data_IF_946721571464
#
_entry.id   IF_946721571464
#
_cell.length_a   1.000
_cell.length_b   1.000
_cell.length_c   1.000
_cell.angle_alpha   90.00
_cell.angle_beta   90.00
_cell.angle_gamma   90.00
#
_symmetry.space_group_name_H-M   'P 1'
#
loop_
_entity.id
_entity.type
_entity.pdbx_description
1 polymer ?
#
# COMPACT_ATOMS: atom_id res chain seq x y z
N UNK A 1 -15.33 17.28 21.54
CA UNK A 1 -14.05 18.80 21.80
C UNK A 1 -12.91 18.31 22.01
N UNK A 2 -11.88 18.42 21.43
CA UNK A 2 -10.42 17.94 21.62
C UNK A 2 -9.93 19.33 22.40
N UNK A 3 -9.83 18.77 23.69
CA UNK A 3 -8.40 19.91 24.65
C UNK A 3 -7.02 19.97 23.59
N UNK A 4 -7.30 20.74 23.21
CA UNK A 4 -5.81 22.09 22.35
C UNK A 4 -4.89 22.16 23.59
N UNK A 5 -3.81 21.54 23.84
CA UNK A 5 -2.74 21.58 24.82
C UNK A 5 -2.05 23.43 24.22
N UNK A 6 -2.21 24.25 25.71
CA UNK A 6 -1.84 25.14 24.94
C UNK A 6 -0.73 25.48 24.66
N UNK A 7 0.38 24.85 24.90
CA UNK A 7 1.63 24.66 24.61
C UNK A 7 1.86 24.55 23.26
N UNK A 8 0.93 23.45 22.85
CA UNK A 8 0.49 22.79 21.42
C UNK A 8 0.20 23.87 20.35
N UNK A 9 -0.53 24.51 21.05
CA UNK A 9 -1.28 25.90 20.23
C UNK A 9 -0.56 26.67 19.88
N UNK A 10 0.73 27.13 20.35
CA UNK A 10 1.34 28.60 20.32
C UNK A 10 2.34 28.22 19.88
N UNK A 11 3.13 26.69 19.59
CA UNK A 11 4.25 26.37 19.15
C UNK A 11 3.79 25.83 17.30
N UNK A 12 3.13 25.00 17.44
CA UNK A 12 2.49 24.54 16.04
C UNK A 12 1.32 25.10 14.76
N UNK A 13 0.72 25.96 15.67
CA UNK A 13 -0.79 26.45 15.07
C UNK A 13 0.00 27.30 14.22
N UNK A 14 1.32 28.08 14.28
CA UNK A 14 2.03 29.21 13.21
C UNK A 14 2.83 27.73 12.66
N UNK A 15 2.84 26.73 12.36
CA UNK A 15 3.26 25.66 11.13
C UNK A 15 2.20 25.53 9.78
N UNK A 16 1.34 25.43 11.07
CA UNK A 16 0.15 25.47 9.95
C UNK A 16 -0.63 26.10 8.83
N UNK A 17 -0.58 27.74 9.60
CA UNK A 17 -0.61 28.56 8.43
C UNK A 17 0.09 28.48 6.93
N UNK A 18 -0.90 28.32 5.81
CA UNK A 18 -0.19 27.39 4.93
C UNK A 18 -0.40 26.52 4.04
N UNK A 19 -0.90 25.91 5.04
CA UNK A 19 -1.14 24.54 4.98
C UNK A 19 -2.41 24.46 3.77
N UNK A 20 -2.42 23.61 2.21
CA UNK A 20 -3.58 23.76 1.58
C UNK A 20 -4.53 22.34 2.14
N UNK A 21 -5.66 22.17 1.64
CA UNK A 21 -6.06 20.83 2.18
C UNK A 21 -5.35 19.91 1.08
N UNK A 22 -5.24 19.97 0.26
CA UNK A 22 -4.41 19.08 -0.90
C UNK A 22 -3.24 18.51 0.32
N UNK A 23 -1.96 19.57 0.48
CA UNK A 23 -1.51 19.48 1.14
C UNK A 23 -1.30 18.37 2.47
N UNK A 24 -2.77 19.24 3.36
CA UNK A 24 -2.66 17.73 4.36
C UNK A 24 -3.18 16.38 3.67
N UNK A 25 -3.96 16.41 3.02
CA UNK A 25 -4.64 15.42 1.90
C UNK A 25 -3.16 14.25 1.79
N UNK A 26 -2.53 15.12 0.99
CA UNK A 26 -0.61 14.43 0.59
C UNK A 26 -0.48 14.07 1.84
N UNK A 27 0.01 14.57 2.98
CA UNK A 27 0.82 13.82 4.10
C UNK A 27 0.15 12.56 4.35
N UNK A 28 -1.40 12.96 4.67
CA UNK A 28 -2.15 11.74 5.44
C UNK A 28 -1.89 10.20 4.46
N UNK A 29 -1.85 10.50 3.03
CA UNK A 29 -1.53 9.49 2.10
C UNK A 29 -0.32 9.27 2.57
N UNK A 30 0.75 9.66 1.96
CA UNK A 30 2.56 9.20 3.04
C UNK A 30 2.36 9.01 3.78
N UNK A 31 1.41 8.87 4.76
CA UNK A 31 1.82 8.73 5.79
C UNK A 31 0.69 6.75 6.19
N UNK A 32 -0.80 7.10 5.28
CA UNK A 32 -0.71 5.81 5.05
C UNK A 32 0.08 4.69 4.89
N UNK A 33 0.73 4.94 3.23
CA UNK A 33 1.28 3.95 2.57
C UNK A 33 2.99 3.82 2.95
N UNK A 34 3.35 4.49 4.03
CA UNK A 34 4.84 4.47 4.90
C UNK A 34 4.77 4.20 5.99
N UNK A 35 4.07 4.62 7.19
CA UNK A 35 3.55 4.53 8.39
C UNK A 35 4.38 5.09 8.98
N UNK A 36 3.95 6.11 10.24
CA UNK A 36 4.06 7.58 10.99
C UNK A 36 6.02 7.56 11.00
N UNK A 37 6.09 6.10 11.48
CA UNK A 37 7.68 6.18 12.11
C UNK A 37 8.52 6.48 11.02
N UNK A 38 8.20 6.57 9.16
CA UNK A 38 9.29 6.37 8.66
C UNK A 38 8.91 7.98 8.17
N UNK A 39 7.70 8.70 8.05
CA UNK A 39 7.51 10.26 8.17
C UNK A 39 8.22 11.10 9.23
N UNK A 40 8.10 10.63 10.44
CA UNK A 40 8.81 11.49 11.38
C UNK A 40 10.09 11.24 11.12
N UNK A 41 11.18 9.96 10.58
CA UNK A 41 12.56 10.40 10.20
C UNK A 41 12.85 10.99 9.21
N UNK A 42 11.89 11.81 8.71
CA UNK A 42 11.95 12.59 7.63
C UNK A 42 12.05 13.72 7.85
N UNK A 43 11.00 14.31 8.61
CA UNK A 43 10.64 15.33 9.30
C UNK A 43 11.74 16.27 10.55
N UNK A 44 12.20 14.80 11.39
CA UNK A 44 13.34 15.23 12.00
C UNK A 44 14.97 15.36 11.96
N UNK A 45 14.66 14.57 10.75
CA UNK A 45 16.52 14.52 10.43
C UNK A 45 16.99 16.27 10.18
N UNK A 46 16.36 16.76 9.78
CA UNK A 46 16.41 18.57 9.44
C UNK A 46 16.52 19.32 11.25
N UNK A 47 15.74 18.29 12.00
CA UNK A 47 15.67 19.41 13.49
C UNK A 47 16.65 19.05 14.55
N UNK A 48 17.24 17.83 14.38
CA UNK A 48 18.21 16.67 15.40
C UNK A 48 17.33 16.62 16.23
N UNK A 49 16.59 16.29 16.90
CA UNK A 49 15.74 15.63 17.52
C UNK A 49 16.00 14.21 17.95
N UNK A 50 14.90 13.50 19.19
CA UNK A 50 15.41 12.25 19.11
C UNK A 50 14.07 11.57 18.23
N UNK A 51 14.24 10.05 18.28
CA UNK A 51 13.18 9.20 17.63
C UNK A 51 11.58 9.63 17.90
N UNK A 52 11.69 9.77 19.32
CA UNK A 52 10.86 9.46 20.13
C UNK A 52 9.85 10.74 20.15
N UNK A 53 10.37 11.92 20.43
CA UNK A 53 9.82 13.38 20.20
C UNK A 53 9.40 13.67 18.64
N UNK A 54 10.31 12.99 17.65
CA UNK A 54 9.60 13.40 16.28
C UNK A 54 8.21 12.43 15.92
N UNK A 55 8.01 11.16 16.72
CA UNK A 55 7.06 10.44 16.36
C UNK A 55 6.21 10.84 17.01
N UNK A 56 5.85 11.43 18.51
CA UNK A 56 5.05 11.96 19.49
C UNK A 56 4.70 13.31 18.27
N UNK A 57 5.49 14.19 18.04
CA UNK A 57 5.31 15.32 17.06
C UNK A 57 4.67 15.08 15.87
N UNK A 58 4.95 14.15 15.02
CA UNK A 58 4.56 13.45 13.77
C UNK A 58 2.71 13.27 14.12
N UNK A 59 2.73 12.41 14.75
CA UNK A 59 0.89 11.97 15.79
C UNK A 59 0.45 13.17 15.82
N UNK A 60 0.86 14.06 16.59
CA UNK A 60 0.17 15.30 17.04
C UNK A 60 -0.16 16.15 15.77
N UNK A 61 1.50 16.16 14.56
CA UNK A 61 0.92 16.98 13.70
C UNK A 61 -0.47 16.53 12.62
N UNK A 62 -0.56 15.07 12.70
CA UNK A 62 -1.14 13.95 11.45
C UNK A 62 -2.32 14.63 12.09
N UNK A 63 -2.75 14.74 13.89
CA UNK A 63 -4.34 14.84 14.22
C UNK A 63 -4.58 15.82 13.76
N UNK A 64 -3.94 17.16 13.71
CA UNK A 64 -3.99 18.45 13.13
C UNK A 64 -4.24 18.40 11.74
N UNK A 65 -4.37 17.52 10.63
CA UNK A 65 -4.23 17.48 9.61
C UNK A 65 -5.71 16.89 9.29
N UNK A 66 -6.24 16.00 10.33
CA UNK A 66 -7.63 15.94 10.03
C UNK A 66 -8.75 16.82 10.40
N UNK A 67 -8.50 18.04 11.03
CA UNK A 67 -8.97 19.08 11.16
C UNK A 67 -9.65 19.42 9.49
N UNK A 68 -8.86 19.56 8.69
CA UNK A 68 -9.07 19.95 7.28
C UNK A 68 -10.36 19.18 6.73
N UNK A 69 -10.92 18.02 7.23
CA UNK A 69 -11.59 16.98 6.48
C UNK A 69 -12.80 17.44 7.73
N UNK A 70 -14.59 17.43 7.27
CA UNK A 70 -15.36 17.83 8.42
C UNK A 70 -15.76 16.20 8.92
N UNK A 71 -14.77 15.46 8.17
CA UNK A 71 -15.48 13.73 8.93
C UNK A 71 -14.80 12.93 7.75
N UNK A 72 -14.93 11.60 8.76
CA UNK A 72 -14.29 10.46 7.40
C UNK A 72 -15.01 9.77 6.26
N UNK A 73 -16.15 10.80 6.20
CA UNK A 73 -16.87 10.75 4.88
C UNK A 73 -16.17 11.71 3.37
N UNK A 74 -15.73 12.64 3.87
CA UNK A 74 -14.89 13.60 3.20
C UNK A 74 -13.75 12.94 2.55
N UNK A 75 -13.10 11.62 3.87
CA UNK A 75 -11.67 11.28 3.64
C UNK A 75 -11.90 10.07 2.36
N UNK A 76 -13.19 9.58 2.46
CA UNK A 76 -13.71 8.31 1.55
C UNK A 76 -14.52 8.99 0.17
N UNK A 77 -14.53 10.12 -0.30
CA UNK A 77 -14.86 11.10 -1.10
C UNK A 77 -13.74 11.00 -2.19
N UNK A 78 -12.98 11.92 -1.71
CA UNK A 78 -11.90 11.77 -1.74
C UNK A 78 -10.92 10.19 -3.07
N UNK A 79 -10.33 10.58 -4.16
CA UNK A 79 -10.15 9.05 -5.28
C UNK A 79 -8.70 9.38 -4.84
N UNK A 80 -7.52 10.16 -4.10
CA UNK A 80 -6.18 10.05 -3.89
C UNK A 80 -5.87 9.19 -2.27
N UNK A 81 -7.00 9.58 -1.74
CA UNK A 81 -7.34 8.72 -0.14
C UNK A 81 -7.66 7.75 -0.38
N UNK A 82 -8.52 6.81 -1.14
CA UNK A 82 -8.87 5.58 -1.28
C UNK A 82 -8.06 4.64 -2.11
N UNK A 83 -7.45 5.56 -3.03
CA UNK A 83 -5.69 4.89 -3.87
C UNK A 83 -5.08 4.41 -2.53
N UNK A 84 -4.58 5.87 -1.80
CA UNK A 84 -3.51 5.26 -1.07
C UNK A 84 -4.12 3.97 0.06
N UNK A 85 -5.03 3.80 0.62
CA UNK A 85 -5.70 2.61 1.28
C UNK A 85 -5.22 1.72 0.25
N UNK A 86 -5.95 1.10 -0.68
CA UNK A 86 -5.64 0.49 -1.99
C UNK A 86 -4.18 -0.17 -2.41
N UNK A 87 -3.20 0.89 -2.33
CA UNK A 87 -1.79 0.84 -2.39
C UNK A 87 -1.16 0.54 -1.18
N UNK A 88 -1.74 1.02 0.09
CA UNK A 88 -1.16 0.09 1.71
C UNK A 88 -1.26 -1.63 1.45
N UNK A 89 -3.01 -1.94 0.81
CA UNK A 89 -3.02 -3.47 1.35
C UNK A 89 -2.75 -3.98 0.08
N UNK A 90 -2.21 -3.48 -1.32
CA UNK A 90 -1.35 -4.20 -2.23
C UNK A 90 0.34 -4.35 -1.79
N UNK A 91 0.92 -3.20 -0.98
CA UNK A 91 2.04 -3.85 -0.67
C UNK A 91 2.14 -4.49 0.82
N UNK A 92 0.71 -3.96 1.53
CA UNK A 92 1.18 -4.98 2.65
C UNK A 92 1.16 -6.92 2.29
N UNK A 93 -0.23 -7.35 0.94
CA UNK A 93 -0.08 -8.86 0.39
C UNK A 93 1.16 -8.76 -0.16
N UNK A 94 1.82 -8.27 -1.28
CA UNK A 94 2.88 -8.40 -1.60
C UNK A 94 4.06 -8.59 -1.02
N UNK A 95 4.27 -7.65 0.19
CA UNK A 95 4.77 -8.43 1.33
C UNK A 95 5.10 -9.78 2.16
N UNK A 96 3.66 -9.84 2.44
CA UNK A 96 3.34 -11.27 3.21
C UNK A 96 3.49 -12.56 1.74
N UNK A 97 3.32 -12.54 0.90
CA UNK A 97 3.49 -13.19 0.21
C UNK A 97 4.94 -13.84 -0.25
N UNK A 98 5.71 -12.67 -0.43
CA UNK A 98 7.49 -13.02 -0.25
C UNK A 98 7.90 -13.91 0.90
N UNK A 99 7.23 -13.59 1.98
CA UNK A 99 7.72 -13.88 3.56
C UNK A 99 6.57 -15.58 3.60
N UNK A 100 5.70 -15.54 3.24
CA UNK A 100 4.37 -16.62 3.71
C UNK A 100 4.16 -17.71 2.96
N UNK A 101 4.22 -17.17 1.67
CA UNK A 101 3.13 -17.64 0.58
C UNK A 101 2.04 -17.66 0.98
N UNK A 102 1.41 -16.55 1.61
CA UNK A 102 -0.07 -16.87 2.25
C UNK A 102 -0.42 -15.02 2.10
N UNK A 103 -1.63 -14.72 2.46
CA UNK A 103 -2.28 -13.06 2.33
C UNK A 103 -2.88 -13.20 3.76
N UNK A 104 -3.09 -14.46 4.38
CA UNK A 104 -3.40 -14.08 5.47
C UNK A 104 -3.30 -13.48 6.55
N UNK A 105 -4.21 -12.66 7.67
CA UNK A 105 -3.47 -11.85 8.52
C UNK A 105 -3.63 -10.31 7.85
N UNK A 106 -3.76 -9.93 6.48
CA UNK A 106 -3.33 -8.50 5.87
C UNK A 106 -4.29 -7.56 6.29
N UNK A 107 -5.65 -8.12 6.74
CA UNK A 107 -6.37 -6.92 7.30
C UNK A 107 -5.92 -6.45 8.50
N UNK A 108 -5.92 -7.13 9.85
CA UNK A 108 -5.30 -6.95 11.20
C UNK A 108 -3.98 -5.69 10.78
N UNK A 109 -2.72 -6.67 9.94
CA UNK A 109 -1.67 -5.36 9.48
C UNK A 109 -2.43 -4.23 8.94
N UNK A 110 -3.41 -3.76 7.82
CA UNK A 110 -3.73 -2.59 7.85
C UNK A 110 -4.29 -1.84 8.78
N UNK A 111 -5.22 -2.63 9.53
CA UNK A 111 -5.96 -2.32 10.73
C UNK A 111 -4.90 -1.90 11.57
N UNK A 112 -3.91 -1.62 12.05
CA UNK A 112 -2.58 -1.42 13.25
C UNK A 112 -2.12 -0.22 12.24
N UNK A 113 -1.78 -0.40 10.84
CA UNK A 113 -1.12 0.71 10.45
C UNK A 113 -2.27 2.05 10.42
N UNK A 114 -3.74 1.45 10.43
CA UNK A 114 -4.84 2.89 10.38
C UNK A 114 -4.51 3.24 11.78
N UNK A 115 -4.58 2.31 12.50
CA UNK A 115 -4.67 3.07 14.52
C UNK A 115 -3.41 3.82 14.91
N UNK A 116 -1.97 3.53 13.98
CA UNK A 116 -0.98 4.05 14.25
C UNK A 116 -0.94 5.84 13.96
N UNK A 117 -2.32 6.06 13.04
CA UNK A 117 -2.35 7.49 12.25
C UNK A 117 -3.72 7.84 12.26
N UNK A 118 -4.76 7.54 12.55
CA UNK A 118 -6.16 8.00 12.61
C UNK A 118 -6.58 7.53 14.12
N UNK A 119 -7.99 7.97 14.62
CA UNK A 119 -8.43 7.57 15.94
C UNK A 119 -9.27 6.39 15.32
N UNK A 120 -9.60 5.50 16.82
CA UNK A 120 -9.95 4.21 16.21
C UNK A 120 -11.41 4.18 15.64
N UNK A 121 -12.19 5.21 15.27
CA UNK A 121 -12.96 5.32 15.01
C UNK A 121 -13.04 5.44 13.23
N UNK A 122 -12.20 6.44 13.00
CA UNK A 122 -11.71 6.53 11.61
C UNK A 122 -10.93 5.38 11.03
N UNK A 123 -10.45 5.03 11.91
CA UNK A 123 -9.60 3.42 11.96
C UNK A 123 -10.43 2.24 11.17
N UNK A 124 -11.41 2.16 12.04
CA UNK A 124 -12.62 1.26 11.43
C UNK A 124 -13.08 1.36 10.03
N UNK A 125 -13.85 2.63 9.82
CA UNK A 125 -14.10 2.88 8.70
C UNK A 125 -13.51 2.83 7.58
N UNK A 126 -12.23 3.13 8.23
CA UNK A 126 -11.38 2.79 6.90
C UNK A 126 -11.04 1.44 6.06
N UNK A 127 -10.60 0.61 7.29
CA UNK A 127 -10.08 -0.64 7.31
C UNK A 127 -11.92 -1.16 6.73
N UNK A 128 -12.89 -1.36 7.13
CA UNK A 128 -14.36 -1.50 6.86
C UNK A 128 -14.68 -1.08 5.18
N UNK A 129 -14.26 0.24 4.73
CA UNK A 129 -14.54 0.56 3.50
C UNK A 129 -13.61 -0.59 2.45
N UNK A 130 -12.35 -0.37 3.00
CA UNK A 130 -11.24 -0.97 1.78
C UNK A 130 -11.31 -2.28 2.00
N UNK A 131 -11.79 -3.09 3.20
CA UNK A 131 -11.55 -4.88 3.05
C UNK A 131 -12.97 -4.67 1.70
N UNK A 132 -14.22 -3.93 1.86
CA UNK A 132 -15.29 -4.42 1.40
C UNK A 132 -14.93 -4.06 -0.42
N UNK A 133 -13.81 -2.75 -0.59
CA UNK A 133 -13.63 -2.79 -2.98
C UNK A 133 -13.06 -4.25 -2.50
N UNK A 134 -11.64 -4.31 -1.79
CA UNK A 134 -11.13 -5.29 -2.11
C UNK A 134 -12.29 -6.86 -2.06
N UNK A 135 -12.33 -7.09 -1.55
CA UNK A 135 -13.05 -8.33 -1.38
C UNK A 135 -14.34 -8.21 -2.80
N UNK A 136 -15.03 -7.57 -3.56
CA UNK A 136 -15.10 -6.91 -4.43
C UNK A 136 -14.90 -7.21 -5.83
N UNK A 137 -13.51 -6.01 -5.57
CA UNK A 137 -12.38 -6.57 -7.21
C UNK A 137 -12.34 -8.45 -6.96
N UNK A 138 -11.91 -8.92 -5.75
CA UNK A 138 -11.74 -10.45 -5.87
C UNK A 138 -12.93 -10.94 -6.42
N UNK A 139 -14.30 -10.73 -5.98
CA UNK A 139 -15.21 -11.45 -6.18
C UNK A 139 -15.70 -10.95 -7.93
N UNK A 140 -14.98 -9.83 -7.82
CA UNK A 140 -15.54 -10.06 -9.93
C UNK A 140 -14.81 -10.33 -10.56
N UNK A 141 -13.43 -10.02 -10.22
CA UNK A 141 -11.62 -10.30 -11.21
C UNK A 141 -10.95 -11.40 -10.95
N UNK A 142 -11.67 -11.85 -10.00
CA UNK A 142 -10.23 -12.90 -9.11
C UNK A 142 -9.33 -12.64 -8.19
N UNK A 143 -8.88 -13.32 -7.47
CA UNK A 143 -7.94 -13.41 -6.44
C UNK A 143 -6.99 -12.58 -6.71
N UNK A 144 -6.47 -12.66 -7.49
CA UNK A 144 -4.98 -11.90 -8.05
C UNK A 144 -4.95 -9.90 -8.68
N UNK A 145 -6.68 -9.67 -8.08
CA UNK A 145 -6.81 -8.39 -8.24
C UNK A 145 -7.25 -7.75 -7.54
N UNK A 146 -6.20 -7.65 -6.83
CA UNK A 146 -6.36 -6.28 -5.30
C UNK A 146 -5.62 -5.16 -5.39
N UNK A 147 -4.60 -5.24 -6.32
CA UNK A 147 -4.01 -3.59 -6.59
C UNK A 147 -5.13 -2.71 -8.12
N UNK A 148 -5.26 -1.68 -7.86
CA UNK A 148 -6.03 -0.63 -8.69
C UNK A 148 -5.01 -1.23 -10.33
N UNK A 149 -6.07 -0.23 -11.16
CA UNK A 149 -5.57 0.04 -12.80
C UNK A 149 -4.21 0.22 -12.45
N UNK A 150 -2.90 0.40 -13.68
CA UNK A 150 -2.15 1.22 -13.80
C UNK A 150 -1.88 2.37 -13.98
N UNK A 151 -2.84 2.84 -14.57
CA UNK A 151 -3.25 4.25 -15.00
C UNK A 151 -3.84 5.06 -14.27
N UNK A 152 -4.92 4.66 -13.30
CA UNK A 152 -4.63 5.16 -11.97
C UNK A 152 -4.28 5.32 -10.85
N UNK A 153 -2.77 4.26 -10.78
CA UNK A 153 -1.53 4.59 -10.17
C UNK A 153 -0.84 5.65 -10.28
N UNK A 154 -0.92 5.95 -12.09
CA UNK A 154 0.04 7.05 -12.68
C UNK A 154 -0.48 8.10 -12.18
N UNK A 155 -1.89 8.23 -12.50
CA UNK A 155 -2.58 9.31 -12.10
C UNK A 155 -2.66 10.08 -10.60
N UNK A 156 -2.58 9.13 -9.51
CA UNK A 156 -2.38 9.23 -8.46
C UNK A 156 -1.07 9.94 -7.92
N UNK A 157 0.12 8.66 -8.54
CA UNK A 157 1.80 9.60 -8.45
C UNK A 157 2.23 10.88 -9.30
N UNK A 158 1.14 11.24 -10.20
CA UNK A 158 1.28 12.56 -10.96
C UNK A 158 0.86 13.63 -9.57
N UNK A 159 -0.46 13.26 -9.36
CA UNK A 159 -0.94 14.20 -8.34
C UNK A 159 0.18 14.51 -7.22
N UNK A 160 0.99 13.45 -6.58
CA UNK A 160 1.40 13.38 -5.51
C UNK A 160 2.83 14.71 -5.78
N UNK A 161 3.00 14.13 -7.14
CA UNK A 161 4.41 15.20 -7.40
C UNK A 161 4.06 16.58 -7.69
N UNK A 162 2.91 16.81 -8.35
CA UNK A 162 2.64 18.11 -7.92
C UNK A 162 1.79 19.27 -6.74
N UNK A 163 1.75 18.33 -6.02
CA UNK A 163 1.40 18.84 -4.32
C UNK A 163 2.72 19.31 -4.43
N UNK A 164 2.43 20.78 -4.24
CA UNK A 164 3.55 21.36 -3.31
C UNK A 164 4.08 21.09 -1.73
N UNK A 165 5.67 21.04 -1.53
CA UNK A 165 5.47 20.60 -0.18
C UNK A 165 5.02 19.16 0.51
N UNK A 166 5.06 18.49 -0.37
CA UNK A 166 4.61 16.74 -0.03
C UNK A 166 5.45 15.97 0.32
N UNK A 167 5.69 15.36 1.50
CA UNK A 167 6.90 14.75 2.36
C UNK A 167 7.38 13.78 0.96
N UNK A 168 8.86 13.88 0.99
CA UNK A 168 9.66 13.83 -0.18
C UNK A 168 9.95 12.31 0.42
N UNK A 169 8.72 11.01 0.83
CA UNK A 169 9.26 9.89 1.24
C UNK A 169 9.19 9.12 -0.29
N UNK A 170 9.73 8.26 -0.81
CA UNK A 170 9.98 7.42 -1.81
C UNK A 170 8.36 6.40 -1.84
N UNK A 171 7.75 6.97 -2.74
CA UNK A 171 6.57 6.43 -3.11
C UNK A 171 7.17 4.98 -3.25
N UNK A 172 6.61 3.81 -2.75
CA UNK A 172 6.47 2.20 -2.77
C UNK A 172 5.76 1.86 -3.90
N UNK A 173 6.07 2.57 -5.15
CA UNK A 173 5.53 2.61 -6.07
C UNK A 173 5.33 1.07 -6.72
N UNK A 174 3.99 0.05 -6.58
CA UNK A 174 4.15 -1.18 -7.38
C UNK A 174 4.30 -1.43 -8.23
N UNK A 175 5.32 -2.35 -8.79
CA UNK A 175 5.42 -2.60 -10.27
C UNK A 175 4.47 -2.99 -11.67
N UNK A 176 4.95 -2.64 -12.49
CA UNK A 176 3.80 -2.41 -13.32
C UNK A 176 3.77 -3.98 -13.77
N UNK A 177 4.33 -5.03 -13.11
CA UNK A 177 4.33 -6.49 -13.18
C UNK A 177 2.97 -6.87 -12.07
N UNK A 178 3.14 -6.53 -10.96
CA UNK A 178 2.57 -6.63 -10.17
C UNK A 178 1.12 -6.46 -9.71
N UNK A 179 0.72 -5.48 -11.09
CA UNK A 179 -0.72 -5.07 -11.74
C UNK A 179 -1.33 -6.10 -12.29
N UNK A 180 -0.10 -6.55 -13.20
CA UNK A 180 -0.54 -7.20 -14.18
C UNK A 180 -0.79 -8.93 -13.81
N UNK A 181 -1.08 -9.21 -12.29
CA UNK A 181 -0.90 -10.68 -11.96
C UNK A 181 -2.46 -10.72 -11.95
N UNK A 182 -3.00 -10.81 -12.85
CA UNK A 182 -4.22 -12.12 -13.33
C UNK A 182 -2.88 -13.50 -13.44
N UNK A 183 -2.74 -13.88 -11.91
CA UNK A 183 -2.10 -15.24 -12.10
C UNK A 183 -2.04 -15.75 -13.37
N UNK A 184 -0.52 -15.47 -14.23
CA UNK A 184 -0.46 -15.99 -15.63
C UNK A 184 -1.07 -18.00 -15.41
N UNK A 185 -2.10 -17.69 -16.13
CA UNK A 185 -2.61 -19.31 -16.03
C UNK A 185 -1.43 -20.32 -16.07
N UNK A 186 -1.36 -21.04 -15.27
CA UNK A 186 -0.44 -22.32 -14.86
C UNK A 186 -1.36 -23.64 -15.00
N UNK A 187 -0.32 -24.39 -15.61
CA UNK A 187 -1.03 -26.04 -15.39
C UNK A 187 0.36 -26.89 -15.36
N UNK A 188 0.37 -28.12 -15.36
CA UNK A 188 1.34 -28.81 -14.78
C UNK A 188 2.01 -29.77 -15.95
N UNK A 189 2.96 -29.55 -16.70
CA UNK A 189 3.52 -30.27 -17.49
C UNK A 189 4.11 -31.73 -16.86
N UNK A 190 4.32 -32.82 -17.61
CA UNK A 190 5.06 -33.99 -17.54
C UNK A 190 5.76 -33.76 -18.24
N UNK A 191 7.26 -34.60 -17.87
CA UNK A 191 8.20 -34.73 -18.65
C UNK A 191 8.31 -35.30 -19.56
N UNK A 192 8.59 -35.12 -20.98
CA UNK A 192 8.31 -36.31 -22.11
C UNK A 192 8.98 -37.25 -22.49
N UNK A 193 9.96 -37.56 -21.85
CA UNK A 193 10.62 -38.75 -21.54
C UNK A 193 10.10 -39.54 -20.88
N UNK A 194 9.76 -40.70 -21.72
CA UNK A 194 8.74 -41.84 -20.79
C UNK A 194 9.49 -42.42 -19.65
N UNK A 195 10.28 -42.79 -19.02
CA UNK A 195 10.95 -43.38 -18.49
C UNK A 195 11.86 -42.49 -17.04
N UNK A 196 11.08 -41.23 -17.35
CA UNK A 196 11.57 -40.02 -15.88
C UNK A 196 9.75 -40.07 -15.40
N UNK A 197 9.68 -40.75 -13.99
CA UNK A 197 9.46 -40.39 -12.73
C UNK A 197 9.28 -39.09 -11.93
N UNK A 198 9.74 -38.45 -12.64
CA UNK A 198 9.87 -37.09 -11.54
C UNK A 198 8.80 -36.15 -11.66
N UNK A 199 8.00 -35.47 -11.12
CA UNK A 199 6.50 -34.70 -10.21
C UNK A 199 6.47 -33.86 -11.55
N UNK A 200 5.28 -33.84 -12.28
CA UNK A 200 4.63 -32.94 -13.23
C UNK A 200 5.08 -30.87 -12.82
N UNK A 201 5.67 -30.77 -13.77
CA UNK A 201 6.55 -29.21 -13.71
C UNK A 201 5.53 -28.21 -13.96
N UNK A 202 5.29 -27.03 -12.81
CA UNK A 202 4.80 -26.01 -13.27
C UNK A 202 4.63 -25.22 -14.46
N UNK A 203 4.15 -24.81 -15.30
CA UNK A 203 4.44 -24.14 -16.73
C UNK A 203 3.37 -23.05 -16.71
N UNK A 204 3.43 -22.02 -17.46
CA UNK A 204 2.87 -20.93 -17.66
C UNK A 204 2.94 -20.74 -19.29
N UNK A 205 2.07 -19.52 -20.09
CA UNK A 205 1.94 -19.17 -21.32
C UNK A 205 3.09 -18.43 -21.87
N UNK A 206 4.20 -18.25 -20.75
CA UNK A 206 5.54 -17.36 -21.44
C UNK A 206 6.63 -18.52 -21.21
N UNK A 207 6.43 -19.82 -20.53
CA UNK A 207 7.71 -20.78 -20.62
C UNK A 207 7.88 -21.35 -21.80
N UNK A 208 9.54 -21.03 -22.31
CA UNK A 208 9.49 -21.31 -23.95
C UNK A 208 10.48 -22.47 -23.85
N UNK A 209 11.05 -23.25 -22.73
CA UNK A 209 11.78 -24.18 -22.74
C UNK A 209 11.70 -25.17 -20.91
N UNK A 210 11.35 -26.53 -21.03
CA UNK A 210 11.08 -27.54 -20.50
C UNK A 210 12.46 -28.31 -19.80
N UNK A 211 13.03 -27.87 -18.66
CA UNK A 211 14.08 -28.49 -17.82
C UNK A 211 13.52 -29.61 -16.87
N UNK A 212 14.39 -30.64 -16.75
CA UNK A 212 14.08 -32.04 -15.91
C UNK A 212 15.05 -32.59 -15.02
N UNK A 213 15.11 -33.31 -14.32
CA UNK A 213 16.12 -33.47 -13.58
C UNK A 213 17.17 -34.77 -14.58
N UNK A 214 16.08 -35.39 -15.13
CA UNK A 214 16.19 -36.36 -16.01
C UNK A 214 16.88 -36.34 -17.31
N UNK A 215 17.90 -35.12 -17.11
CA UNK A 215 18.16 -34.47 -18.21
C UNK A 215 17.51 -33.28 -19.57
N UNK A 216 16.26 -33.62 -20.16
CA UNK A 216 15.75 -33.18 -20.73
C UNK A 216 15.60 -31.57 -20.50
N UNK A 217 15.96 -31.07 -21.67
CA UNK A 217 15.84 -29.95 -21.70
C UNK A 217 15.32 -29.10 -22.81
N UNK A 218 14.33 -28.78 -23.73
CA UNK A 218 13.50 -28.92 -24.81
C UNK A 218 12.83 -27.53 -24.87
N UNK A 219 12.78 -26.85 -26.31
CA UNK A 219 11.88 -26.12 -26.18
C UNK A 219 9.98 -26.89 -25.65
N UNK A 220 8.93 -25.64 -25.17
CA UNK A 220 7.87 -25.78 -24.74
C UNK A 220 6.53 -24.89 -25.73
N UNK A 221 5.79 -25.48 -25.95
CA UNK A 221 5.36 -27.12 -25.93
C UNK A 221 6.28 -27.78 -26.78
N UNK A 222 6.08 -29.15 -26.18
CA UNK A 222 6.97 -30.18 -27.01
C UNK A 222 6.46 -30.65 -28.51
N UNK A 223 7.02 -30.22 -29.01
CA UNK A 223 6.80 -31.14 -30.52
C UNK A 223 6.91 -32.48 -30.76
#
# INVERSE_FOLDING_TARGET
MFDIDMHFANTFLPRLTGISKDMALCYLTVAVENGLSKVSEVFCKEEGKSKEEALEETKACTRQLLLFFSNTEALLEDDHFKMSLRLTVGNIINDLLKQKNSIDGWKNIFLSRLNEIFPPEYSAKFHEYTVKIIRADIEENGAAHWLPEWDAIEKYYAWRNQVKDCPPLPSKRPTRRAVKSAGVETWMAKCPNPNCKEEPKRMDKNSKRFRCKCGVNRAYPFK
#
